data_IF_342288866451
#
_entry.id   IF_342288866451
#
_cell.length_a   1.000
_cell.length_b   1.000
_cell.length_c   1.000
_cell.angle_alpha   90.00
_cell.angle_beta   90.00
_cell.angle_gamma   90.00
#
_symmetry.space_group_name_H-M   'P 1'
#
loop_
_entity.id
_entity.type
_entity.pdbx_description
1 polymer ?
#
# COMPACT_ATOMS: atom_id res chain seq x y z
N UNK A 1 7.23 22.34 8.26
CA UNK A 1 7.52 23.84 9.19
C UNK A 1 8.39 24.59 7.99
N UNK A 2 8.06 25.87 8.16
CA UNK A 2 9.00 27.00 7.36
C UNK A 2 9.89 26.73 8.57
N UNK A 3 11.08 27.13 8.13
CA UNK A 3 12.52 26.84 9.03
C UNK A 3 13.18 28.11 8.94
N UNK A 4 12.93 29.20 7.55
CA UNK A 4 13.31 30.49 7.56
C UNK A 4 12.78 31.12 5.96
N UNK A 5 12.99 32.19 6.23
CA UNK A 5 11.99 32.78 4.93
C UNK A 5 13.03 33.66 4.30
N UNK A 6 13.13 34.70 3.31
CA UNK A 6 13.70 35.46 2.88
C UNK A 6 13.63 36.01 1.48
N UNK A 7 13.98 37.61 1.44
CA UNK A 7 14.45 37.82 -0.11
C UNK A 7 15.83 37.49 -1.03
N UNK A 8 16.01 37.32 -2.00
CA UNK A 8 17.07 37.24 -3.09
C UNK A 8 16.46 38.33 -4.18
N UNK A 9 17.71 39.18 -4.53
CA UNK A 9 17.98 40.42 -5.56
C UNK A 9 18.52 39.29 -6.90
N UNK A 10 17.71 39.12 -7.71
CA UNK A 10 18.39 38.41 -9.24
C UNK A 10 17.80 38.92 -10.13
N UNK A 11 19.09 39.60 -11.23
CA UNK A 11 18.15 40.24 -12.40
C UNK A 11 17.20 41.06 -12.36
N UNK A 12 17.73 42.31 -11.29
CA UNK A 12 16.79 43.37 -11.55
C UNK A 12 15.62 43.52 -10.57
N UNK A 13 15.07 41.53 -10.24
CA UNK A 13 14.37 41.62 -9.27
C UNK A 13 14.40 40.77 -7.67
N UNK A 14 12.94 41.50 -6.88
CA UNK A 14 13.46 40.75 -5.51
C UNK A 14 12.56 39.22 -5.72
N UNK A 15 12.93 38.51 -5.18
CA UNK A 15 12.38 36.75 -5.08
C UNK A 15 12.39 36.58 -3.66
N UNK A 16 10.88 36.27 -3.28
CA UNK A 16 10.80 35.81 -1.99
C UNK A 16 10.98 34.20 -1.89
N UNK A 17 11.43 34.04 -0.76
CA UNK A 17 11.26 32.13 -0.56
C UNK A 17 11.13 31.64 0.40
N UNK A 18 11.44 30.77 0.61
CA UNK A 18 10.71 30.20 1.89
C UNK A 18 11.77 29.10 2.21
N UNK A 19 12.74 28.64 3.34
CA UNK A 19 13.18 27.66 3.11
C UNK A 19 12.23 26.33 4.75
N UNK A 20 11.92 25.16 3.92
CA UNK A 20 11.57 24.40 4.31
C UNK A 20 11.64 23.31 4.10
N UNK A 21 10.98 21.82 5.00
CA UNK A 21 11.44 20.42 4.94
C UNK A 21 11.91 20.11 4.07
N UNK A 22 13.28 19.55 3.42
CA UNK A 22 13.21 18.75 2.32
C UNK A 22 12.77 17.14 1.74
N UNK A 23 11.68 16.82 1.82
CA UNK A 23 11.39 15.16 1.81
C UNK A 23 11.15 14.80 0.84
N UNK A 24 11.99 13.41 1.13
CA UNK A 24 12.45 12.34 0.03
C UNK A 24 11.15 11.98 -0.07
N UNK A 25 11.00 11.76 -1.15
CA UNK A 25 9.37 11.06 -1.53
C UNK A 25 8.71 11.66 -2.73
N UNK A 26 7.74 11.27 -3.10
CA UNK A 26 6.65 11.60 -4.67
C UNK A 26 5.67 12.12 -3.79
N UNK A 27 4.99 13.14 -4.92
CA UNK A 27 3.57 13.64 -4.89
C UNK A 27 2.74 12.59 -5.10
N UNK A 28 1.15 12.34 -4.98
CA UNK A 28 0.66 11.49 -5.24
C UNK A 28 0.47 11.67 -6.78
N UNK A 29 -0.16 12.80 -7.80
CA UNK A 29 -0.27 12.78 -8.74
C UNK A 29 1.47 12.06 -9.65
N UNK A 30 2.41 12.07 -8.90
CA UNK A 30 3.49 11.24 -9.39
C UNK A 30 3.54 9.96 -9.13
N UNK A 31 2.48 9.15 -8.51
CA UNK A 31 2.41 7.90 -8.28
C UNK A 31 1.35 7.09 -8.77
N UNK A 32 0.90 6.06 -9.59
CA UNK A 32 0.09 5.24 -10.00
C UNK A 32 -0.93 5.09 -9.41
N UNK A 33 -2.36 5.72 -9.48
CA UNK A 33 -2.95 5.29 -8.00
C UNK A 33 -3.03 4.02 -7.97
N UNK A 34 -3.27 3.05 -8.95
CA UNK A 34 -4.09 1.73 -9.10
C UNK A 34 -2.58 0.97 -8.23
N UNK A 35 -1.17 0.94 -7.84
CA UNK A 35 -0.51 0.88 -6.60
C UNK A 35 -0.97 1.26 -5.59
N UNK A 36 -1.67 1.89 -5.01
CA UNK A 36 -2.34 2.13 -3.93
C UNK A 36 -3.63 0.89 -3.36
N UNK A 37 -4.05 0.66 -4.66
CA UNK A 37 -5.46 -0.51 -4.93
C UNK A 37 -4.66 -1.65 -4.67
N UNK A 38 -3.44 -1.65 -5.23
CA UNK A 38 -2.88 -3.26 -4.75
C UNK A 38 -2.28 -3.44 -3.66
N UNK A 39 -2.31 -2.59 -2.71
CA UNK A 39 -2.62 -2.43 -0.86
C UNK A 39 -3.50 -3.09 -0.16
N UNK A 40 -3.01 -4.04 0.95
CA UNK A 40 -4.12 -4.46 2.08
C UNK A 40 -5.70 -3.21 2.05
N UNK A 41 -6.66 -3.39 2.65
CA UNK A 41 -7.91 -2.76 2.56
C UNK A 41 -7.36 -1.80 3.63
N UNK A 42 -7.32 -2.72 4.81
CA UNK A 42 -6.37 -1.77 6.15
C UNK A 42 -5.36 -0.56 5.76
N UNK A 43 -4.26 -1.38 4.97
CA UNK A 43 -3.09 -0.24 5.05
C UNK A 43 -3.26 0.79 4.14
N UNK A 44 -4.16 0.75 3.18
CA UNK A 44 -4.96 1.97 2.37
C UNK A 44 -5.92 2.88 2.95
N UNK A 45 -6.78 2.35 3.53
CA UNK A 45 -7.52 3.08 4.90
C UNK A 45 -6.19 3.78 5.97
N UNK A 46 -5.78 3.34 6.22
CA UNK A 46 -4.23 4.04 7.04
C UNK A 46 -3.38 4.74 6.60
N UNK A 47 -3.41 4.60 5.06
CA UNK A 47 -3.06 5.61 4.55
C UNK A 47 -3.42 7.07 4.34
N UNK A 48 -5.11 6.80 4.09
CA UNK A 48 -5.83 8.01 3.73
C UNK A 48 -5.90 8.45 5.47
N UNK A 49 -6.06 7.70 6.09
CA UNK A 49 -6.33 8.65 7.51
C UNK A 49 -5.39 9.18 7.69
N UNK A 50 -3.94 8.77 7.51
CA UNK A 50 -2.61 9.64 7.73
C UNK A 50 -2.23 11.26 6.97
N UNK A 51 -3.26 11.00 6.01
CA UNK A 51 -3.47 12.13 5.14
C UNK A 51 -4.56 13.54 5.89
N UNK A 52 -5.75 12.62 6.10
CA UNK A 52 -6.31 13.34 6.81
C UNK A 52 -6.07 14.08 8.21
N UNK A 53 -5.67 13.22 8.95
CA UNK A 53 -4.63 13.92 10.07
C UNK A 53 -3.51 14.58 9.66
N UNK A 54 -3.22 14.60 8.44
CA UNK A 54 -2.27 15.64 8.05
C UNK A 54 -3.10 17.01 7.99
N UNK A 55 -4.12 17.29 7.45
CA UNK A 55 -5.15 17.81 7.14
C UNK A 55 -5.63 19.27 8.12
N UNK A 56 -6.51 17.52 9.14
CA UNK A 56 -6.21 18.46 10.83
C UNK A 56 -5.36 19.09 11.70
N UNK A 57 -4.27 18.61 11.37
CA UNK A 57 -3.24 18.92 12.32
C UNK A 57 -2.34 20.63 11.08
N UNK A 58 -2.67 20.65 10.16
CA UNK A 58 -2.84 21.68 9.18
C UNK A 58 -3.58 22.56 9.72
N UNK A 59 -4.68 22.02 10.05
CA UNK A 59 -5.90 23.19 10.42
C UNK A 59 -6.24 23.82 11.91
N UNK A 60 -5.22 23.43 12.52
CA UNK A 60 -5.13 23.98 13.55
C UNK A 60 -4.07 25.02 13.73
N UNK A 61 -3.47 25.24 12.50
CA UNK A 61 -2.42 26.60 12.44
C UNK A 61 -3.24 27.80 11.39
N UNK A 62 -4.12 26.54 10.43
CA UNK A 62 -4.49 27.84 9.41
C UNK A 62 -6.24 27.25 8.98
N UNK A 63 -6.90 28.32 8.83
CA UNK A 63 -8.25 27.62 8.48
C UNK A 63 -8.52 26.58 7.56
N UNK A 64 -7.94 26.40 6.31
CA UNK A 64 -7.86 25.78 4.65
C UNK A 64 -6.39 26.23 4.14
N UNK A 65 -5.94 24.72 3.36
CA UNK A 65 -5.00 24.93 2.58
C UNK A 65 -5.37 25.22 1.54
N UNK A 66 -6.55 25.77 0.83
CA UNK A 66 -6.79 26.02 -0.39
C UNK A 66 -6.80 26.25 -1.49
N UNK A 67 -5.25 25.56 -1.84
CA UNK A 67 -4.84 24.76 -3.04
C UNK A 67 -4.32 22.86 -2.57
N UNK A 68 -5.23 22.31 -2.13
CA UNK A 68 -4.95 20.90 -2.16
C UNK A 68 -5.67 20.04 -2.96
N UNK A 69 -4.16 19.61 -3.41
CA UNK A 69 -4.58 18.31 -4.28
C UNK A 69 -3.79 17.40 -4.44
N UNK A 70 -3.85 16.34 -5.60
CA UNK A 70 -2.41 15.27 -5.14
C UNK A 70 -1.30 15.42 -5.48
N UNK A 71 -1.29 16.68 -6.06
CA UNK A 71 0.34 17.15 -6.15
C UNK A 71 0.98 18.06 -4.82
N UNK A 72 0.08 17.81 -4.32
CA UNK A 72 0.44 19.11 -2.82
C UNK A 72 0.47 17.41 -1.95
N UNK A 73 0.45 16.57 -1.93
CA UNK A 73 0.11 15.52 -0.93
C UNK A 73 1.02 14.46 -1.21
N UNK A 74 2.28 14.45 -0.68
CA UNK A 74 3.24 13.57 -0.57
C UNK A 74 3.82 12.32 0.42
N UNK A 75 3.84 11.12 -0.71
CA UNK A 75 4.27 9.70 0.20
C UNK A 75 6.08 10.16 0.92
N UNK A 76 6.21 10.30 1.68
CA UNK A 76 7.66 10.31 1.60
C UNK A 76 8.65 8.96 2.30
N UNK A 77 9.57 8.79 2.07
CA UNK A 77 10.66 8.00 2.12
C UNK A 77 11.24 8.18 3.57
N UNK A 78 10.86 8.24 4.63
CA UNK A 78 11.36 8.13 5.80
C UNK A 78 12.51 6.80 6.38
N UNK A 79 13.94 7.18 5.49
CA UNK A 79 14.90 6.58 6.12
C UNK A 79 15.15 5.58 6.75
N UNK A 80 15.09 6.49 8.08
CA UNK A 80 15.69 6.29 9.41
C UNK A 80 14.08 5.07 10.00
N UNK A 81 13.16 5.52 10.24
CA UNK A 81 11.83 4.93 10.58
C UNK A 81 11.26 3.51 10.14
N UNK A 82 11.65 3.62 8.20
CA UNK A 82 11.34 2.61 6.99
C UNK A 82 10.12 2.02 7.38
N UNK A 83 9.39 3.30 7.38
CA UNK A 83 7.74 3.95 7.49
C UNK A 83 7.37 4.79 6.13
N UNK A 84 6.53 5.27 5.35
CA UNK A 84 5.89 5.56 4.16
C UNK A 84 5.09 6.89 5.27
N UNK A 85 5.44 7.98 5.15
CA UNK A 85 4.56 9.06 6.02
C UNK A 85 4.02 9.60 4.88
N UNK A 86 2.53 10.39 5.36
CA UNK A 86 2.06 11.26 4.63
C UNK A 86 2.31 12.56 5.10
N UNK A 87 2.29 13.33 4.19
CA UNK A 87 2.75 15.18 4.12
C UNK A 87 2.37 16.12 3.89
N UNK A 88 1.42 16.97 3.56
CA UNK A 88 0.64 18.00 3.14
C UNK A 88 1.87 19.01 2.81
N UNK A 89 2.59 19.35 1.86
CA UNK A 89 2.98 20.83 1.08
C UNK A 89 2.87 21.76 0.39
N UNK A 90 3.44 22.81 0.15
CA UNK A 90 2.50 23.89 -0.81
C UNK A 90 1.37 24.79 0.10
N UNK A 91 2.38 25.16 1.27
CA UNK A 91 0.79 26.11 2.04
C UNK A 91 0.76 27.32 1.28
N UNK A 92 1.17 28.15 0.23
CA UNK A 92 1.46 29.07 0.02
C UNK A 92 -0.01 29.90 -0.79
N UNK A 93 -1.08 28.68 -0.94
CA UNK A 93 -2.35 29.65 -0.78
C UNK A 93 -3.22 29.74 0.34
N UNK A 94 -2.44 29.03 1.18
CA UNK A 94 -3.10 28.57 2.54
C UNK A 94 -4.20 30.05 3.29
N UNK A 95 -5.10 30.03 4.22
CA UNK A 95 -5.62 31.00 4.58
C UNK A 95 -6.07 31.27 6.28
N UNK A 96 -6.07 32.38 6.94
CA UNK A 96 -5.97 32.07 8.27
C UNK A 96 -7.07 32.49 8.72
N UNK A 97 -8.44 32.88 8.00
CA UNK A 97 -9.66 32.44 8.48
C UNK A 97 -11.21 32.03 7.33
N UNK A 98 -12.14 31.92 7.36
CA UNK A 98 -12.97 31.43 6.62
C UNK A 98 -13.71 32.55 6.71
N UNK A 99 -14.82 33.55 5.43
CA UNK A 99 -15.92 33.64 5.83
C UNK A 99 -17.31 32.87 5.98
N UNK A 100 -18.35 33.11 7.00
CA UNK A 100 -19.10 31.91 6.29
C UNK A 100 -19.57 31.59 5.06
N UNK A 101 -19.42 32.09 4.32
CA UNK A 101 -20.18 31.86 3.20
C UNK A 101 -18.77 30.86 2.06
N UNK A 102 -18.06 31.11 2.53
CA UNK A 102 -16.53 29.97 1.73
C UNK A 102 -17.44 28.71 1.61
N UNK A 103 -16.82 28.06 0.68
CA UNK A 103 -17.27 26.48 0.54
C UNK A 103 -15.50 25.60 1.19
N UNK A 104 -16.03 24.61 1.87
CA UNK A 104 -14.84 23.84 2.12
C UNK A 104 -14.35 22.79 1.13
N UNK A 105 -13.21 24.09 0.08
CA UNK A 105 -12.63 23.43 -1.14
C UNK A 105 -11.58 22.01 -0.62
N UNK A 106 -11.02 22.10 0.56
CA UNK A 106 -10.11 20.92 1.08
C UNK A 106 -10.99 19.31 1.36
N UNK A 107 -12.27 20.39 1.86
CA UNK A 107 -13.31 18.79 2.04
C UNK A 107 -13.27 18.06 1.37
N UNK A 108 -14.33 19.28 0.19
CA UNK A 108 -14.67 18.62 -1.33
C UNK A 108 -13.45 17.77 -2.20
N UNK A 109 -12.34 18.03 -1.82
CA UNK A 109 -11.13 17.85 -2.51
C UNK A 109 -10.95 16.14 -2.04
N UNK A 110 -11.30 16.20 -0.83
CA UNK A 110 -11.40 15.00 0.21
C UNK A 110 -11.88 13.96 -0.69
N UNK A 111 -13.30 14.39 -0.43
CA UNK A 111 -14.64 13.45 -1.16
C UNK A 111 -14.55 12.99 -2.07
N UNK A 112 -14.30 14.01 -3.51
CA UNK A 112 -13.91 13.87 -4.59
C UNK A 112 -13.46 13.05 -4.91
N UNK A 113 -11.82 13.46 -4.63
CA UNK A 113 -10.66 13.05 -5.36
C UNK A 113 -9.16 11.95 -4.35
N UNK A 114 -9.66 12.53 -3.35
CA UNK A 114 -8.32 11.62 -2.27
C UNK A 114 -8.96 10.52 -1.82
N UNK A 115 -10.64 10.28 -1.68
CA UNK A 115 -10.90 8.85 -1.39
C UNK A 115 -10.98 7.95 -2.30
N UNK A 116 -10.73 8.88 -3.52
CA UNK A 116 -10.69 7.71 -4.81
C UNK A 116 -8.88 7.03 -5.50
N UNK A 117 -8.33 7.47 -4.64
CA UNK A 117 -6.81 6.89 -4.65
C UNK A 117 -6.75 6.03 -4.07
N UNK A 118 -7.47 5.64 -2.52
CA UNK A 118 -7.58 4.70 -1.64
C UNK A 118 -8.51 3.53 -1.84
N UNK A 119 -9.29 3.68 -1.65
CA UNK A 119 -10.54 3.21 -1.91
C UNK A 119 -11.80 2.72 -3.50
N UNK A 120 -12.28 1.74 -3.54
CA UNK A 120 -12.57 1.31 -4.85
C UNK A 120 -14.05 2.00 -4.54
N UNK A 121 -14.59 2.16 -6.20
CA UNK A 121 -16.46 2.29 -5.80
C UNK A 121 -17.14 1.71 -5.09
N UNK A 122 -16.70 0.58 -4.68
CA UNK A 122 -17.86 -0.48 -3.84
C UNK A 122 -17.69 -0.63 -2.69
N UNK A 123 -15.96 -0.14 -2.40
CA UNK A 123 -15.44 -0.06 -1.13
C UNK A 123 -16.23 1.51 -0.69
N UNK A 124 -16.08 2.60 -1.18
CA UNK A 124 -16.57 3.80 -0.98
C UNK A 124 -18.23 3.31 -0.79
N UNK A 125 -19.18 3.33 -1.43
CA UNK A 125 -20.23 2.22 -1.37
C UNK A 125 -20.94 2.09 -0.16
N UNK A 126 -19.76 1.01 0.67
CA UNK A 126 -20.12 0.22 1.70
C UNK A 126 -19.64 0.65 2.77
N UNK A 127 -18.51 1.73 3.15
CA UNK A 127 -18.24 2.86 3.88
C UNK A 127 -19.43 3.72 4.26
N UNK A 128 -20.35 3.90 3.11
CA UNK A 128 -21.26 5.04 3.27
C UNK A 128 -22.26 4.96 3.30
N UNK A 129 -22.79 3.30 3.26
CA UNK A 129 -23.93 2.62 2.81
C UNK A 129 -25.59 3.04 2.83
N UNK A 130 -25.52 4.18 3.90
CA UNK A 130 -26.39 4.91 4.45
C UNK A 130 -26.15 6.20 4.98
N UNK A 131 -24.94 6.69 4.77
CA UNK A 131 -24.77 7.89 4.52
C UNK A 131 -24.53 8.77 3.29
N UNK A 132 -24.92 10.58 3.25
CA UNK A 132 -24.47 11.54 2.42
C UNK A 132 -22.99 11.96 2.97
N UNK A 133 -22.22 11.51 1.98
CA UNK A 133 -20.44 11.84 2.37
C UNK A 133 -20.20 13.17 2.13
N UNK A 134 -21.46 14.01 1.40
CA UNK A 134 -21.13 15.27 0.88
C UNK A 134 -22.35 16.46 2.15
N UNK A 135 -22.67 15.76 2.77
CA UNK A 135 -22.70 16.41 3.64
C UNK A 135 -22.33 16.30 5.30
N UNK A 136 -21.65 15.67 5.14
CA UNK A 136 -20.36 15.04 6.47
C UNK A 136 -19.38 16.37 6.79
N UNK A 137 -19.52 17.08 7.49
CA UNK A 137 -18.58 18.16 8.12
C UNK A 137 -17.03 17.09 7.93
N UNK A 138 -16.46 18.06 7.93
CA UNK A 138 -14.38 17.42 8.26
C UNK A 138 -14.25 16.30 9.48
N UNK A 139 -15.08 16.85 10.45
CA UNK A 139 -15.20 16.04 12.17
C UNK A 139 -16.05 14.51 11.83
N UNK A 140 -17.24 14.72 10.99
CA UNK A 140 -17.16 13.54 11.05
C UNK A 140 -17.05 12.62 10.02
N UNK A 141 -16.48 13.27 9.12
CA UNK A 141 -16.11 12.50 7.84
C UNK A 141 -14.56 11.60 8.36
N UNK A 142 -13.79 12.30 8.93
CA UNK A 142 -12.85 11.98 10.05
C UNK A 142 -13.32 10.26 11.17
N UNK A 143 -14.29 10.49 11.87
CA UNK A 143 -14.93 9.77 12.84
C UNK A 143 -15.22 8.61 11.99
N UNK A 144 -15.88 8.82 10.61
CA UNK A 144 -16.13 7.79 9.81
C UNK A 144 -14.96 6.59 9.52
N UNK A 145 -13.83 7.38 9.21
CA UNK A 145 -12.78 6.75 8.53
C UNK A 145 -11.90 6.14 9.79
N UNK A 146 -11.76 6.72 10.74
CA UNK A 146 -11.47 5.99 11.87
C UNK A 146 -11.90 4.92 12.67
N UNK A 147 -13.26 4.97 12.19
CA UNK A 147 -14.33 4.07 13.24
C UNK A 147 -13.88 2.94 11.65
N UNK A 148 -13.98 3.01 10.32
CA UNK A 148 -13.84 1.88 9.70
C UNK A 148 -12.08 0.97 9.90
N UNK A 149 -11.31 1.99 10.27
CA UNK A 149 -9.99 1.66 10.66
C UNK A 149 -9.97 0.40 11.97
N UNK A 150 -10.65 1.18 12.69
CA UNK A 150 -10.81 0.19 13.92
C UNK A 150 -11.75 -0.65 13.65
N UNK A 151 -12.69 -1.10 13.01
CA UNK A 151 -13.39 -2.34 13.15
C UNK A 151 -12.44 -3.49 11.99
N UNK A 152 -11.66 -2.61 11.13
CA UNK A 152 -10.68 -3.64 10.22
C UNK A 152 -9.68 -4.09 11.26
N UNK A 153 -9.17 -3.13 12.24
CA UNK A 153 -8.19 -3.59 13.07
C UNK A 153 -8.62 -4.67 14.27
N UNK A 154 -10.15 -4.42 14.66
CA UNK A 154 -10.38 -5.28 15.80
C UNK A 154 -11.21 -6.65 15.31
N UNK A 155 -10.97 -6.63 13.63
CA UNK A 155 -10.94 -7.76 12.64
C UNK A 155 -9.47 -8.73 13.07
N UNK A 156 -8.48 -8.15 14.03
CA UNK A 156 -7.17 -8.23 13.99
C UNK A 156 -7.16 -9.77 14.98
N UNK A 157 -7.86 -10.76 14.91
CA UNK A 157 -7.02 -11.75 15.35
C UNK A 157 -7.43 -13.01 14.37
N UNK A 158 -8.56 -12.37 13.25
CA UNK A 158 -9.83 -12.81 12.50
C UNK A 158 -9.24 -14.70 11.55
N UNK A 159 -10.65 -14.90 11.64
CA UNK A 159 -10.54 -16.36 10.44
C UNK A 159 -9.98 -15.80 9.26
N UNK A 160 -10.43 -14.57 8.56
CA UNK A 160 -10.73 -14.24 7.45
C UNK A 160 -8.95 -13.86 7.13
N UNK A 161 -8.25 -13.03 7.91
CA UNK A 161 -7.13 -12.97 7.76
C UNK A 161 -5.72 -14.36 7.60
N UNK A 162 -6.46 -15.59 8.82
CA UNK A 162 -5.65 -17.02 8.38
C UNK A 162 -6.42 -17.46 6.61
N UNK A 163 -7.77 -17.15 6.41
CA UNK A 163 -8.00 -17.50 4.77
C UNK A 163 -7.22 -16.65 3.92
N UNK A 164 -6.93 -15.66 4.25
CA UNK A 164 -6.51 -14.79 2.95
C UNK A 164 -4.74 -15.31 3.11
N UNK A 165 -4.16 -15.91 4.08
CA UNK A 165 -2.95 -16.00 4.02
C UNK A 165 -2.77 -17.40 3.44
N UNK A 166 -4.01 -18.09 3.47
CA UNK A 166 -3.94 -19.57 2.80
C UNK A 166 -4.34 -19.21 1.25
N UNK A 167 -5.15 -18.79 0.98
CA UNK A 167 -5.22 -18.41 -0.37
C UNK A 167 -4.57 -17.69 -1.30
N UNK A 168 -3.87 -16.53 -0.46
CA UNK A 168 -2.28 -16.83 -1.06
C UNK A 168 -0.82 -17.70 -1.42
N UNK A 169 -0.97 -18.28 -0.29
CA UNK A 169 -0.04 -19.41 -0.59
C UNK A 169 -0.56 -20.42 -1.66
N UNK A 170 -2.02 -20.79 -1.63
CA UNK A 170 -2.64 -21.47 -2.72
C UNK A 170 -2.30 -21.09 -4.35
N UNK A 171 -2.78 -19.57 -4.14
CA UNK A 171 -2.43 -18.95 -5.92
C UNK A 171 -0.98 -18.86 -6.00
N UNK A 172 -0.27 -19.10 -5.19
CA UNK A 172 1.32 -19.16 -5.20
C UNK A 172 1.32 -20.61 -5.81
N UNK A 173 1.12 -21.61 -5.03
CA UNK A 173 1.89 -22.84 -5.63
C UNK A 173 0.59 -23.37 -6.70
N UNK A 174 -0.40 -22.78 -7.31
CA UNK A 174 -1.30 -22.57 -8.26
C UNK A 174 -0.31 -21.92 -9.90
N UNK A 175 0.00 -20.93 -9.59
CA UNK A 175 0.45 -20.02 -10.15
C UNK A 175 1.98 -21.01 -10.85
N UNK A 176 2.85 -21.39 -9.61
CA UNK A 176 3.64 -22.17 -10.07
C UNK A 176 3.72 -23.37 -11.04
N UNK A 177 2.69 -24.43 -10.55
CA UNK A 177 2.27 -25.35 -11.47
C UNK A 177 1.54 -24.80 -12.88
N UNK A 178 1.05 -23.75 -13.42
CA UNK A 178 0.74 -23.73 -14.30
C UNK A 178 1.24 -22.53 -15.36
N UNK A 179 2.68 -22.83 -14.65
CA UNK A 179 3.42 -21.69 -15.76
C UNK A 179 5.28 -22.30 -15.60
N UNK A 180 5.64 -23.37 -14.96
CA UNK A 180 6.53 -23.60 -14.80
C UNK A 180 6.71 -25.15 -14.98
N UNK A 181 7.15 -25.66 -15.70
CA UNK A 181 8.03 -27.09 -16.06
C UNK A 181 8.18 -27.80 -14.83
N UNK A 182 7.48 -29.21 -14.78
CA UNK A 182 7.51 -29.90 -13.65
C UNK A 182 8.92 -30.90 -13.49
N UNK A 183 9.61 -30.99 -14.50
CA UNK A 183 10.15 -31.91 -14.35
C UNK A 183 11.91 -31.03 -14.56
N UNK A 184 12.15 -30.19 -15.05
CA UNK A 184 12.98 -28.71 -15.40
C UNK A 184 13.27 -27.44 -14.19
N UNK A 185 11.90 -27.39 -13.89
CA UNK A 185 11.79 -26.35 -12.82
C UNK A 185 12.14 -24.45 -13.81
N UNK A 186 11.92 -24.76 -14.39
CA UNK A 186 11.73 -23.49 -15.57
C UNK A 186 10.67 -22.98 -16.16
N UNK A 187 10.36 -21.94 -16.38
CA UNK A 187 9.33 -21.11 -16.56
C UNK A 187 8.99 -21.22 -18.03
N UNK A 188 8.04 -21.78 -18.20
CA UNK A 188 7.14 -22.01 -19.56
C UNK A 188 7.09 -20.62 -20.34
N UNK A 189 7.77 -20.60 -21.54
CA UNK A 189 7.87 -19.96 -22.48
C UNK A 189 6.49 -18.73 -22.06
N UNK A 190 6.76 -17.39 -22.31
CA UNK A 190 5.55 -16.20 -21.98
C UNK A 190 4.97 -16.17 -20.73
N UNK A 191 5.04 -16.32 -19.73
CA UNK A 191 4.68 -16.12 -18.32
C UNK A 191 4.14 -14.50 -18.97
N UNK A 192 2.79 -14.29 -18.85
CA UNK A 192 2.21 -13.16 -19.55
C UNK A 192 2.19 -12.16 -17.88
N UNK A 193 2.88 -10.74 -17.93
CA UNK A 193 2.83 -9.57 -17.21
C UNK A 193 1.90 -9.87 -16.08
N UNK A 194 0.81 -9.84 -16.41
CA UNK A 194 -0.47 -9.84 -15.40
C UNK A 194 -0.48 -10.88 -14.54
N UNK A 195 -0.05 -12.39 -14.71
CA UNK A 195 0.26 -13.04 -14.06
C UNK A 195 1.22 -12.73 -12.99
N UNK A 196 2.27 -12.15 -13.90
CA UNK A 196 3.40 -12.18 -12.31
C UNK A 196 3.24 -10.63 -11.52
N UNK A 197 2.43 -10.23 -11.88
CA UNK A 197 2.10 -9.01 -10.95
C UNK A 197 0.78 -9.95 -9.75
N UNK A 198 -0.02 -10.66 -10.30
CA UNK A 198 -0.46 -11.33 -9.30
C UNK A 198 0.48 -11.99 -8.41
N UNK A 199 0.93 -12.69 -8.37
CA UNK A 199 2.02 -13.36 -7.38
C UNK A 199 2.99 -12.42 -6.52
N UNK A 200 3.30 -11.46 -6.97
CA UNK A 200 3.58 -10.45 -6.17
C UNK A 200 2.72 -9.84 -5.43
N UNK A 201 1.65 -9.70 -5.43
CA UNK A 201 0.70 -9.36 -4.91
C UNK A 201 0.51 -10.59 -3.83
N UNK A 202 0.62 -11.39 -4.09
CA UNK A 202 0.25 -12.73 -2.66
C UNK A 202 1.19 -12.68 -1.99
N UNK A 203 2.32 -12.34 -1.60
CA UNK A 203 3.51 -12.76 -1.44
C UNK A 203 3.51 -11.26 -0.68
N UNK A 204 3.18 -9.96 -1.18
CA UNK A 204 3.28 -8.82 -0.14
C UNK A 204 1.51 -9.05 0.67
N UNK A 205 0.55 -10.30 0.55
CA UNK A 205 -0.37 -10.27 1.48
C UNK A 205 0.13 -11.26 2.70
N UNK A 206 1.27 -11.90 2.19
CA UNK A 206 1.48 -13.01 2.92
C UNK A 206 2.73 -12.00 3.74
N UNK A 207 3.68 -11.27 3.33
CA UNK A 207 4.48 -10.46 3.96
C UNK A 207 3.71 -9.49 4.88
N UNK A 208 2.36 -8.68 4.40
CA UNK A 208 2.08 -7.73 5.10
C UNK A 208 1.32 -8.61 6.55
N UNK A 209 0.72 -10.02 6.66
CA UNK A 209 0.03 -10.61 7.51
C UNK A 209 0.89 -11.32 8.25
N UNK A 210 2.32 -11.23 8.07
CA UNK A 210 3.45 -12.49 9.03
C UNK A 210 3.43 -12.86 9.95
N UNK A 211 2.50 -12.11 11.21
CA UNK A 211 2.94 -12.25 12.19
C UNK A 211 1.43 -13.95 12.15
N UNK A 212 0.17 -13.71 11.67
CA UNK A 212 -0.62 -14.42 11.24
C UNK A 212 0.05 -15.50 10.11
N UNK A 213 0.58 -15.52 9.23
CA UNK A 213 1.24 -16.29 8.76
C UNK A 213 1.60 -17.39 9.64
N UNK A 214 2.95 -16.70 10.76
CA UNK A 214 3.49 -17.51 11.25
C UNK A 214 2.50 -18.46 11.75
N UNK A 215 1.49 -17.55 12.57
CA UNK A 215 1.04 -18.55 13.79
C UNK A 215 0.20 -19.96 13.11
N UNK A 216 0.01 -19.64 11.56
CA UNK A 216 -0.57 -21.14 10.86
C UNK A 216 0.71 -21.80 9.89
N UNK A 217 2.13 -21.62 10.43
CA UNK A 217 2.97 -22.21 10.26
C UNK A 217 3.46 -21.90 8.71
N UNK A 218 3.33 -20.99 7.92
CA UNK A 218 3.78 -20.29 6.76
C UNK A 218 5.06 -19.09 7.61
N UNK A 219 6.17 -19.63 6.87
CA UNK A 219 7.26 -18.49 7.49
C UNK A 219 8.10 -17.90 6.17
N UNK A 220 7.73 -16.27 6.19
CA UNK A 220 8.36 -15.73 4.86
C UNK A 220 9.48 -15.41 5.42
N UNK A 221 10.86 -15.67 4.77
CA UNK A 221 12.33 -15.17 4.74
C UNK A 221 12.51 -14.75 3.27
N UNK A 222 13.28 -13.95 3.40
CA UNK A 222 14.01 -12.62 2.30
C UNK A 222 14.09 -11.47 2.43
N UNK A 223 14.83 -11.20 1.22
CA UNK A 223 14.98 -9.81 0.88
C UNK A 223 14.06 -9.01 0.55
N UNK A 224 12.38 -9.56 0.28
CA UNK A 224 11.56 -8.68 0.05
C UNK A 224 11.28 -7.13 0.26
N UNK A 225 11.33 -6.31 -0.42
CA UNK A 225 10.98 -5.04 0.05
C UNK A 225 10.14 -4.48 -1.44
N UNK A 226 8.92 -4.21 -1.21
CA UNK A 226 8.48 -3.47 -2.15
C UNK A 226 8.67 -2.21 -2.86
N UNK A 227 9.63 -1.56 -2.11
CA UNK A 227 10.01 -0.20 -2.94
C UNK A 227 11.15 -0.62 -3.13
N UNK A 228 12.14 -1.50 -3.01
CA UNK A 228 13.65 -1.75 -3.91
C UNK A 228 13.02 -2.68 -4.99
N UNK A 229 11.67 -3.07 -5.43
CA UNK A 229 11.24 -3.81 -6.11
C UNK A 229 10.60 -2.86 -7.30
N UNK A 230 10.56 -1.32 -7.19
CA UNK A 230 10.57 -0.60 -8.10
C UNK A 230 11.85 0.07 -9.07
N UNK A 231 13.03 -0.58 -8.31
CA UNK A 231 14.20 -0.42 -8.99
C UNK A 231 14.83 -1.56 -9.73
N UNK A 232 14.12 -2.76 -9.88
CA UNK A 232 14.45 -3.77 -10.59
C UNK A 232 15.57 -4.48 -10.22
N UNK A 233 16.14 -4.47 -8.56
CA UNK A 233 16.69 -4.94 -7.89
C UNK A 233 16.60 -6.95 -8.09
N UNK A 234 17.19 -7.82 -7.53
CA UNK A 234 17.03 -9.35 -7.82
C UNK A 234 16.37 -9.25 -6.17
N UNK A 235 15.26 -10.46 -5.98
CA UNK A 235 14.34 -10.08 -4.76
C UNK A 235 14.87 -12.27 -4.74
N UNK A 236 14.92 -12.33 -3.50
CA UNK A 236 14.66 -13.90 -3.17
C UNK A 236 13.60 -14.12 -2.25
N UNK A 237 12.52 -14.90 -2.44
CA UNK A 237 11.83 -15.07 -1.43
C UNK A 237 11.76 -16.22 -0.90
N UNK A 238 11.71 -16.63 0.43
CA UNK A 238 11.67 -17.81 0.52
C UNK A 238 9.76 -18.04 1.64
N UNK A 239 8.94 -19.01 1.13
CA UNK A 239 8.34 -19.29 2.21
C UNK A 239 7.68 -20.65 2.34
N UNK A 240 8.05 -21.18 3.63
CA UNK A 240 8.17 -22.38 4.33
C UNK A 240 7.26 -22.73 4.91
N UNK A 241 6.81 -23.81 4.51
CA UNK A 241 5.17 -24.26 5.37
C UNK A 241 5.57 -25.66 5.91
N UNK A 242 5.79 -26.16 6.73
CA UNK A 242 6.15 -27.13 7.27
C UNK A 242 7.79 -27.76 6.91
N UNK A 243 7.78 -28.46 6.07
CA UNK A 243 8.78 -28.84 5.62
C UNK A 243 8.72 -29.05 4.05
N UNK A 244 7.66 -27.91 3.30
CA UNK A 244 7.51 -27.13 1.72
C UNK A 244 8.27 -26.10 1.99
N UNK A 245 8.96 -25.86 1.09
CA UNK A 245 9.91 -24.29 0.69
C UNK A 245 9.60 -24.07 -0.91
N UNK A 246 9.08 -22.49 -0.82
CA UNK A 246 9.09 -22.09 -1.92
C UNK A 246 10.04 -21.15 -2.35
N UNK A 247 10.57 -20.96 -3.03
CA UNK A 247 11.38 -20.09 -3.65
C UNK A 247 11.02 -19.44 -4.94
N UNK A 248 11.27 -17.89 -4.52
CA UNK A 248 10.75 -17.32 -5.99
C UNK A 248 11.89 -16.27 -5.73
N UNK A 249 12.56 -16.89 -7.13
CA UNK A 249 12.94 -15.52 -7.48
C UNK A 249 12.99 -14.66 -8.45
N UNK A 250 13.08 -13.07 -8.55
CA UNK A 250 12.63 -12.16 -9.47
C UNK A 250 13.86 -11.21 -9.47
N UNK A 251 13.67 -10.99 -11.06
CA UNK A 251 14.99 -9.88 -11.68
C UNK A 251 13.91 -9.35 -12.21
N UNK A 252 14.83 -7.71 -12.33
CA UNK A 252 14.43 -6.84 -13.28
C UNK A 252 12.86 -6.13 -13.78
N UNK A 253 12.44 -5.53 -12.76
CA UNK A 253 11.10 -5.60 -12.35
C UNK A 253 9.64 -6.40 -12.81
N UNK A 254 10.51 -7.44 -12.01
CA UNK A 254 9.09 -8.65 -12.63
C UNK A 254 9.27 -9.10 -13.66
N UNK A 255 10.29 -8.75 -15.10
CA UNK A 255 10.48 -9.23 -16.25
C UNK A 255 10.90 -10.94 -16.22
N UNK A 256 11.45 -11.49 -15.39
CA UNK A 256 11.77 -12.67 -14.72
C UNK A 256 11.35 -13.18 -13.56
N UNK A 257 10.85 -14.17 -13.40
CA UNK A 257 10.64 -15.08 -12.16
C UNK A 257 10.90 -16.43 -12.29
N UNK A 258 11.96 -16.41 -11.50
CA UNK A 258 12.15 -18.32 -11.30
C UNK A 258 11.81 -18.81 -10.08
N UNK A 259 11.18 -19.65 -9.81
CA UNK A 259 10.48 -20.65 -8.97
C UNK A 259 10.95 -21.64 -8.44
N UNK A 260 11.50 -22.55 -7.59
CA UNK A 260 11.53 -23.81 -6.61
C UNK A 260 10.40 -23.64 -6.01
N UNK A 261 9.88 -25.25 -5.99
CA UNK A 261 8.74 -26.21 -4.92
C UNK A 261 9.74 -27.09 -4.12
N UNK A 262 10.32 -27.42 -3.30
CA UNK A 262 10.76 -28.43 -2.62
C UNK A 262 9.99 -28.73 -1.20
N UNK A 263 10.06 -30.37 -1.25
CA UNK A 263 9.54 -30.81 0.50
C UNK A 263 10.83 -31.90 0.87
N UNK A 264 11.21 -31.66 2.02
CA UNK A 264 12.37 -32.06 2.80
C UNK A 264 13.58 -31.91 1.89
N UNK A 265 13.96 -32.82 1.33
CA UNK A 265 15.33 -33.16 0.47
C UNK A 265 14.53 -33.01 -1.04
N UNK A 266 13.14 -33.60 -1.43
CA UNK A 266 12.69 -33.64 -2.82
C UNK A 266 12.43 -32.47 -3.59
N UNK A 267 13.48 -31.80 -4.90
CA UNK A 267 13.08 -31.13 -5.62
C UNK A 267 12.26 -31.15 -6.69
N UNK A 268 11.34 -31.77 -6.55
CA UNK A 268 9.83 -32.53 -7.64
C UNK A 268 9.05 -33.03 -7.00
N UNK A 269 7.84 -32.52 -7.10
CA UNK A 269 6.67 -32.93 -5.96
C UNK A 269 5.27 -32.80 -7.36
N UNK A 270 4.82 -33.61 -6.97
CA UNK A 270 3.15 -34.07 -7.59
C UNK A 270 2.37 -33.44 -6.43
N UNK A 271 1.86 -32.60 -7.71
CA UNK A 271 0.55 -31.49 -6.93
C UNK A 271 -0.41 -32.06 -5.70
N UNK A 272 -0.71 -33.35 -5.91
CA UNK A 272 -1.29 -34.05 -4.78
C UNK A 272 -0.66 -34.30 -3.14
N UNK A 273 0.62 -33.87 -3.55
CA UNK A 273 1.32 -33.98 -1.84
C UNK A 273 1.18 -32.57 -1.20
N UNK A 274 1.30 -31.67 -2.05
CA UNK A 274 1.16 -30.29 -1.84
C UNK A 274 -0.67 -30.13 -1.19
N UNK A 275 -1.19 -30.37 -1.81
CA UNK A 275 -2.50 -30.18 -1.53
C UNK A 275 -2.67 -30.94 -0.20
N UNK A 276 -2.39 -31.94 -0.20
CA UNK A 276 -2.62 -33.27 0.95
C UNK A 276 -1.73 -32.16 2.06
N UNK A 277 -1.04 -31.49 1.60
CA UNK A 277 -0.19 -30.04 3.15
C UNK A 277 -0.98 -29.60 3.38
N UNK A 278 -1.78 -28.57 2.48
CA UNK A 278 -2.45 -27.45 2.91
C UNK A 278 -3.67 -27.50 3.30
N UNK A 279 -4.27 -28.81 2.99
CA UNK A 279 -5.87 -29.51 3.75
C UNK A 279 -5.30 -29.29 5.57
N UNK A 280 -4.67 -30.26 5.30
CA UNK A 280 -3.72 -30.47 6.79
C UNK A 280 -3.72 -28.70 8.22
N UNK A 281 -3.97 -27.67 7.20
CA UNK A 281 -3.37 -26.17 7.73
C UNK A 281 -5.06 -25.81 7.47
N UNK A 282 -5.96 -26.08 6.71
CA UNK A 282 -7.46 -25.51 6.63
C UNK A 282 -7.97 -26.32 7.82
N UNK A 283 -7.72 -27.80 8.27
CA UNK A 283 -8.56 -28.14 9.97
C UNK A 283 -7.72 -27.64 10.98
#
# INVERSE_FOLDING_TARGET
KVKDKGFIEYEENDYFFLILEFIKGKSFNEIDSRLFLERAYNERINYFLQALMGIKEFRQNFELHSDLHSGNIMLSEEVKLKVNKIKIIDPGSSRYSYEPNDEDIDLYYVKEELLHIFLSPEEIKKLTEDLDINSLDFPKFMELIENELQQETEKGEDKDTIITCLIAVDNIINFYFNNFDENTNKPLNNIKPERRRSIIRDVQILNTYKENANKIGIVISGDWNAEKHADGEKHEIYITIKNLVIQIIQHGYGKVIRMSIEIGTNLIIERDLIENQLIKMKD
#
